data_IF_124198636671
#
_entry.id   IF_124198636671
#
_cell.length_a   1.000
_cell.length_b   1.000
_cell.length_c   1.000
_cell.angle_alpha   90.00
_cell.angle_beta   90.00
_cell.angle_gamma   90.00
#
_symmetry.space_group_name_H-M   'P 1'
#
loop_
_entity.id
_entity.type
_entity.pdbx_description
1 polymer ?
#
# COMPACT_ATOMS: atom_id res chain seq x y z
N UNK A 1 -18.19 -4.54 -12.97
CA UNK A 1 -17.27 -5.75 -13.53
C UNK A 1 -15.49 -5.23 -13.39
N UNK A 2 -15.23 -4.06 -14.12
CA UNK A 2 -13.90 -3.59 -14.13
C UNK A 2 -13.21 -3.85 -12.50
N UNK A 3 -13.93 -3.17 -11.21
CA UNK A 3 -13.45 -3.19 -10.07
C UNK A 3 -13.00 -4.39 -9.78
N UNK A 4 -13.68 -5.20 -10.12
CA UNK A 4 -12.86 -6.54 -9.51
C UNK A 4 -11.42 -7.08 -10.05
N UNK A 5 -11.29 -6.33 -11.42
CA UNK A 5 -9.94 -6.89 -11.90
C UNK A 5 -8.76 -6.10 -11.05
N UNK A 6 -9.13 -5.01 -10.68
CA UNK A 6 -8.18 -4.10 -10.35
C UNK A 6 -7.80 -4.77 -8.87
N UNK A 7 -8.65 -5.31 -8.21
CA UNK A 7 -7.98 -6.00 -6.78
C UNK A 7 -7.74 -7.78 -7.21
N UNK A 8 -7.85 -8.03 -8.30
CA UNK A 8 -7.22 -9.49 -8.20
C UNK A 8 -5.72 -9.72 -8.09
N UNK A 9 -4.57 -8.84 -7.86
CA UNK A 9 -3.40 -8.91 -7.57
C UNK A 9 -3.39 -8.98 -6.19
N UNK A 10 -4.35 -8.61 -5.47
CA UNK A 10 -4.56 -7.89 -3.91
C UNK A 10 -4.30 -10.03 -3.34
N UNK A 11 -4.78 -10.87 -3.29
CA UNK A 11 -5.48 -12.02 -3.04
C UNK A 11 -4.13 -13.05 -3.34
N UNK A 12 -3.82 -12.66 -4.14
CA UNK A 12 -2.34 -12.67 -4.65
C UNK A 12 -1.21 -12.33 -3.50
N UNK A 13 -0.77 -11.09 -3.67
CA UNK A 13 -0.37 -10.66 -2.92
C UNK A 13 -0.85 -10.59 -1.36
N UNK A 14 -1.56 -10.97 -0.79
CA UNK A 14 -2.02 -11.16 0.89
C UNK A 14 -1.33 -12.82 1.45
N UNK A 15 -1.13 -13.71 0.23
CA UNK A 15 -0.38 -15.23 0.08
C UNK A 15 1.31 -15.15 -0.14
N UNK A 16 1.44 -13.70 -0.75
CA UNK A 16 2.74 -13.30 -0.74
C UNK A 16 3.05 -13.10 0.72
N UNK A 17 2.38 -11.98 1.48
CA UNK A 17 2.75 -11.36 3.11
C UNK A 17 2.67 -12.66 3.69
N UNK A 18 1.48 -13.44 4.01
CA UNK A 18 1.46 -14.62 4.87
C UNK A 18 2.68 -15.76 4.81
N UNK A 19 3.76 -15.77 3.38
CA UNK A 19 4.94 -16.17 3.07
C UNK A 19 5.85 -15.59 3.97
N UNK A 20 5.88 -14.16 3.50
CA UNK A 20 6.61 -13.10 4.45
C UNK A 20 6.74 -13.28 6.09
N UNK A 21 5.88 -13.42 6.32
CA UNK A 21 5.24 -13.40 7.77
C UNK A 21 6.08 -14.72 8.36
N UNK A 22 5.54 -16.11 7.59
CA UNK A 22 6.64 -17.07 8.43
C UNK A 22 8.51 -17.26 8.29
N UNK A 23 8.84 -16.40 7.12
CA UNK A 23 10.12 -16.22 6.70
C UNK A 23 10.29 -15.65 7.66
N UNK A 24 10.01 -14.06 8.60
CA UNK A 24 10.39 -13.42 9.19
C UNK A 24 10.30 -14.53 10.46
N UNK A 25 9.14 -15.27 10.80
CA UNK A 25 9.49 -16.30 12.02
C UNK A 25 10.90 -17.15 12.11
N UNK A 26 11.07 -18.01 10.70
CA UNK A 26 11.59 -18.71 10.60
C UNK A 26 13.24 -18.41 10.52
N UNK A 27 13.61 -17.00 10.42
CA UNK A 27 14.65 -16.25 10.59
C UNK A 27 14.83 -16.02 12.10
N UNK A 28 14.19 -15.42 12.70
CA UNK A 28 14.03 -15.04 13.90
C UNK A 28 14.49 -16.75 15.36
N UNK A 29 14.20 -17.43 14.68
CA UNK A 29 14.68 -19.24 15.25
C UNK A 29 15.91 -19.65 14.65
N UNK A 30 16.51 -19.01 13.49
CA UNK A 30 17.38 -19.68 13.09
C UNK A 30 17.09 -20.88 12.26
N UNK A 31 16.08 -20.95 11.61
CA UNK A 31 15.44 -22.00 10.89
C UNK A 31 15.91 -21.65 9.18
N UNK A 32 16.95 -21.55 9.02
CA UNK A 32 17.40 -21.07 7.54
C UNK A 32 16.86 -21.48 6.35
N UNK A 33 16.43 -23.02 6.38
CA UNK A 33 16.11 -24.23 5.54
C UNK A 33 14.41 -22.95 4.84
N UNK A 34 13.99 -23.06 5.80
CA UNK A 34 12.54 -22.88 5.85
C UNK A 34 12.43 -21.59 5.88
N UNK A 35 13.07 -20.45 6.27
CA UNK A 35 13.13 -19.06 5.80
C UNK A 35 13.24 -19.00 4.17
N UNK A 36 14.81 -20.05 3.35
CA UNK A 36 14.75 -19.86 2.09
C UNK A 36 13.52 -20.39 1.28
N UNK A 37 12.97 -21.11 2.09
CA UNK A 37 11.60 -21.67 1.02
C UNK A 37 10.64 -21.07 1.40
N UNK A 38 9.97 -20.31 2.37
CA UNK A 38 9.13 -19.50 2.72
C UNK A 38 9.58 -18.14 1.96
N UNK A 39 10.76 -17.55 1.67
CA UNK A 39 10.93 -16.33 1.24
C UNK A 39 10.89 -16.39 -0.56
N UNK A 40 11.03 -17.94 -1.13
CA UNK A 40 10.67 -18.27 -2.59
C UNK A 40 9.26 -18.72 -2.53
N UNK A 41 8.35 -18.83 -1.66
CA UNK A 41 7.25 -18.47 -1.96
C UNK A 41 6.29 -17.21 -2.05
N UNK A 42 7.23 -16.68 -0.92
CA UNK A 42 6.18 -14.89 -1.09
C UNK A 42 7.08 -14.49 -2.64
N UNK A 43 8.45 -14.65 -3.12
CA UNK A 43 8.77 -14.40 -3.90
C UNK A 43 7.96 -14.44 -5.51
N UNK A 44 7.63 -15.57 -5.64
CA UNK A 44 6.29 -16.61 -6.18
C UNK A 44 5.18 -16.05 -6.40
N UNK A 45 4.65 -15.54 -5.13
CA UNK A 45 3.12 -15.11 -5.12
C UNK A 45 3.26 -13.77 -5.82
N UNK A 46 4.26 -12.59 -4.96
CA UNK A 46 4.52 -11.61 -5.46
C UNK A 46 4.43 -11.41 -7.24
N UNK A 47 5.36 -12.71 -7.69
CA UNK A 47 4.62 -12.50 -9.57
C UNK A 47 3.38 -12.67 -9.81
N UNK A 48 2.76 -13.30 -9.20
CA UNK A 48 1.53 -13.85 -9.88
C UNK A 48 1.02 -12.63 -9.49
N UNK A 49 0.90 -11.75 -8.26
CA UNK A 49 0.23 -10.42 -8.28
C UNK A 49 0.79 -9.56 -9.10
N UNK A 50 2.07 -9.26 -9.54
CA UNK A 50 2.53 -8.16 -10.29
C UNK A 50 1.56 -8.87 -11.95
N UNK A 51 1.79 -10.00 -12.34
CA UNK A 51 1.08 -10.45 -13.77
C UNK A 51 -0.58 -9.89 -13.76
N UNK A 52 -1.03 -9.74 -12.71
CA UNK A 52 -2.50 -9.76 -12.43
C UNK A 52 -2.51 -8.20 -12.43
N UNK A 53 -1.99 -7.75 -11.80
CA UNK A 53 -2.17 -6.25 -11.47
C UNK A 53 -1.51 -5.56 -13.16
N UNK A 54 -0.47 -6.21 -14.06
CA UNK A 54 -0.18 -5.84 -15.40
C UNK A 54 -1.57 -5.91 -16.03
N UNK A 55 -2.23 -6.79 -16.38
CA UNK A 55 -3.28 -6.99 -16.99
C UNK A 55 -4.67 -6.02 -16.60
N UNK A 56 -4.45 -5.60 -15.50
CA UNK A 56 -5.58 -4.75 -14.65
C UNK A 56 -5.33 -3.22 -15.15
N UNK A 57 -3.50 -2.83 -15.13
CA UNK A 57 -3.10 -1.97 -16.10
C UNK A 57 -3.69 -1.77 -17.49
N UNK A 58 -3.45 -2.56 -18.15
CA UNK A 58 -4.03 -2.84 -19.55
C UNK A 58 -5.49 -2.30 -19.94
N UNK A 59 -5.82 -2.97 -19.31
CA UNK A 59 -7.62 -2.33 -19.36
C UNK A 59 -7.90 -1.28 -18.71
N UNK A 60 -7.37 -0.40 -17.79
CA UNK A 60 -7.12 0.73 -17.63
C UNK A 60 -6.66 1.91 -18.60
N UNK A 61 -5.39 1.07 -19.36
CA UNK A 61 -4.93 1.69 -20.82
C UNK A 61 -5.75 1.66 -21.83
N UNK A 62 -6.77 0.30 -22.01
CA UNK A 62 -7.17 0.40 -23.12
C UNK A 62 -9.04 1.25 -22.91
N UNK A 63 -9.02 1.79 -21.44
CA UNK A 63 -10.22 2.33 -21.75
C UNK A 63 -9.79 4.35 -21.29
N UNK A 64 -8.83 4.79 -20.91
CA UNK A 64 -8.46 5.84 -20.89
C UNK A 64 -7.18 5.93 -21.67
N UNK A 65 -6.47 5.05 -22.41
CA UNK A 65 -5.00 5.51 -23.22
C UNK A 65 -4.03 5.37 -22.45
N UNK A 66 -3.03 5.33 -22.73
CA UNK A 66 -1.46 5.22 -22.21
C UNK A 66 -1.45 5.95 -20.93
N UNK A 67 -1.12 5.20 -19.93
CA UNK A 67 -0.74 6.00 -18.69
C UNK A 67 0.77 6.30 -18.97
N UNK A 68 1.10 8.07 -18.49
CA UNK A 68 1.97 8.57 -18.83
C UNK A 68 2.01 9.73 -19.78
N UNK A 69 0.72 9.69 -20.73
CA UNK A 69 0.32 10.16 -21.59
C UNK A 69 0.46 11.89 -21.73
N UNK A 70 1.13 12.61 -22.51
CA UNK A 70 1.06 14.49 -22.38
C UNK A 70 -0.45 14.54 -22.15
N UNK A 71 -1.17 14.30 -22.67
CA UNK A 71 -2.48 14.45 -22.73
C UNK A 71 -3.77 13.93 -21.60
N UNK A 72 -4.01 14.60 -20.43
CA UNK A 72 -4.98 13.81 -19.62
C UNK A 72 -5.84 13.19 -20.41
N UNK A 73 -6.70 11.69 -19.78
CA UNK A 73 -8.21 11.34 -20.59
C UNK A 73 -8.91 12.01 -19.86
N UNK A 74 -10.23 11.83 -20.98
CA UNK A 74 -11.30 12.39 -20.73
C UNK A 74 -12.28 11.55 -19.20
N UNK A 75 -12.00 12.11 -18.44
CA UNK A 75 -12.63 11.76 -17.08
C UNK A 75 -14.38 12.30 -17.01
N UNK A 76 -14.78 12.26 -17.76
CA UNK A 76 -16.22 13.13 -17.44
C UNK A 76 -16.75 12.85 -16.17
N UNK A 77 -16.67 11.50 -15.36
CA UNK A 77 -17.90 10.99 -14.45
C UNK A 77 -16.86 10.82 -12.84
N UNK A 78 -17.38 10.74 -12.23
CA UNK A 78 -16.66 10.67 -10.63
C UNK A 78 -15.74 9.42 -10.61
N UNK A 79 -16.93 8.47 -11.54
CA UNK A 79 -16.64 6.85 -11.77
C UNK A 79 -15.54 6.82 -12.49
N UNK A 80 -15.34 7.45 -13.39
CA UNK A 80 -13.75 7.37 -14.57
C UNK A 80 -13.01 7.82 -13.67
N UNK A 81 -13.08 8.76 -13.23
CA UNK A 81 -11.71 9.56 -12.07
C UNK A 81 -11.00 8.13 -10.68
N UNK A 82 -12.14 7.61 -10.26
CA UNK A 82 -11.89 6.92 -9.24
C UNK A 82 -11.07 5.79 -9.85
N UNK A 83 -11.85 5.17 -11.05
CA UNK A 83 -11.52 4.35 -11.76
C UNK A 83 -10.27 4.32 -12.29
N UNK A 84 -9.53 5.29 -12.70
CA UNK A 84 -8.18 5.72 -13.21
C UNK A 84 -7.25 6.17 -11.83
N UNK A 85 -7.64 6.60 -10.91
CA UNK A 85 -7.13 6.91 -9.70
C UNK A 85 -6.59 5.46 -9.24
N UNK A 86 -7.55 4.15 -9.00
CA UNK A 86 -7.33 3.04 -8.83
C UNK A 86 -6.62 2.32 -9.83
N UNK A 87 -6.49 2.49 -10.83
CA UNK A 87 -5.57 1.75 -12.17
C UNK A 87 -4.47 2.62 -11.74
N UNK A 88 -4.01 3.64 -11.67
CA UNK A 88 -2.42 4.10 -11.68
C UNK A 88 -2.55 3.69 -10.18
N UNK A 89 -2.59 3.42 -8.65
CA UNK A 89 -2.04 3.18 -7.89
C UNK A 89 -2.00 1.56 -8.30
N UNK A 90 -2.69 0.54 -9.19
CA UNK A 90 -2.71 -0.84 -9.26
C UNK A 90 -1.30 -0.92 -10.37
N UNK A 91 -1.05 0.29 -11.33
CA UNK A 91 0.52 0.30 -11.68
C UNK A 91 1.28 0.10 -11.07
N UNK A 92 1.34 1.04 -10.04
CA UNK A 92 2.68 1.65 -9.14
C UNK A 92 2.71 0.16 -8.35
N UNK A 93 2.02 -0.54 -7.54
CA UNK A 93 1.70 -1.74 -7.12
C UNK A 93 2.11 -3.15 -7.88
N UNK A 94 2.10 -2.71 -9.26
CA UNK A 94 2.21 -3.84 -10.40
C UNK A 94 3.97 -3.66 -10.37
N UNK A 95 4.78 -2.37 -10.52
CA UNK A 95 5.93 -2.26 -10.32
C UNK A 95 6.37 -2.96 -8.92
N UNK A 96 6.11 -2.62 -7.86
CA UNK A 96 6.24 -2.86 -6.47
C UNK A 96 6.51 -4.46 -6.55
N UNK A 97 5.44 -5.17 -7.13
CA UNK A 97 4.87 -6.94 -6.99
C UNK A 97 6.11 -7.20 -7.88
N UNK A 98 6.61 -7.01 -8.87
CA UNK A 98 7.61 -7.11 -9.37
C UNK A 98 9.06 -7.03 -9.38
N UNK A 99 8.97 -5.87 -8.55
CA UNK A 99 10.47 -6.11 -8.08
C UNK A 99 10.52 -6.71 -6.73
N UNK A 100 9.50 -7.09 -5.83
CA UNK A 100 9.50 -8.03 -4.72
C UNK A 100 9.62 -9.28 -5.03
N UNK A 101 9.08 -10.24 -6.14
CA UNK A 101 9.37 -11.25 -7.37
C UNK A 101 10.76 -11.37 -7.30
N UNK A 102 11.65 -10.48 -7.63
CA UNK A 102 12.70 -10.29 -7.97
C UNK A 102 13.02 -10.25 -9.79
N UNK A 103 12.12 -9.47 -10.12
CA UNK A 103 12.02 -8.58 -11.55
C UNK A 103 11.39 -10.40 -12.39
N UNK A 104 10.76 -10.84 -11.87
CA UNK A 104 10.12 -12.27 -12.29
C UNK A 104 9.20 -12.53 -13.87
N UNK A 105 9.01 -10.84 -13.79
CA UNK A 105 7.42 -10.80 -14.65
C UNK A 105 8.15 -10.18 -16.02
N UNK A 106 8.98 -8.84 -15.29
CA UNK A 106 9.38 -7.93 -15.78
C UNK A 106 9.05 -6.36 -16.19
N UNK A 107 8.11 -6.33 -14.71
CA UNK A 107 7.40 -5.02 -14.91
C UNK A 107 8.16 -3.95 -15.30
N UNK A 108 8.26 -3.32 -16.92
CA UNK A 108 8.72 -2.27 -17.10
C UNK A 108 8.90 -0.71 -15.44
N UNK A 109 10.06 -0.96 -15.24
CA UNK A 109 10.23 0.88 -14.43
C UNK A 109 9.47 1.76 -14.72
N UNK A 110 9.48 2.24 -15.53
CA UNK A 110 8.98 3.40 -16.69
C UNK A 110 7.76 3.36 -16.11
N UNK A 111 7.00 2.44 -15.70
CA UNK A 111 5.52 2.52 -15.32
C UNK A 111 5.39 3.33 -14.49
N UNK A 112 6.24 3.18 -13.08
CA UNK A 112 6.21 4.36 -12.00
C UNK A 112 6.54 5.69 -12.58
N UNK A 113 7.35 5.99 -13.31
CA UNK A 113 6.99 7.44 -13.23
C UNK A 113 6.03 8.24 -14.03
N UNK A 114 5.38 7.48 -15.02
CA UNK A 114 4.29 7.14 -16.14
C UNK A 114 3.27 7.65 -15.42
N UNK A 115 3.19 6.77 -14.50
CA UNK A 115 2.02 7.10 -13.19
C UNK A 115 2.12 8.08 -12.46
N UNK A 116 3.39 8.48 -11.80
CA UNK A 116 3.37 9.76 -11.22
C UNK A 116 3.23 10.86 -11.97
N UNK A 117 3.25 10.97 -13.53
CA UNK A 117 2.79 12.03 -14.18
C UNK A 117 1.32 12.17 -14.46
N UNK A 118 0.87 10.82 -14.64
CA UNK A 118 -0.50 10.60 -14.91
C UNK A 118 -1.37 10.89 -13.83
N UNK A 119 -0.73 11.00 -12.67
CA UNK A 119 -1.60 11.17 -11.27
C UNK A 119 -1.98 13.17 -11.16
N UNK A 120 -1.25 13.66 -12.18
CA UNK A 120 -1.64 14.74 -12.09
C UNK A 120 -3.13 15.09 -12.89
N UNK A 121 -3.59 14.56 -13.47
CA UNK A 121 -5.03 14.39 -14.15
C UNK A 121 -5.89 14.41 -13.12
N UNK A 122 -5.80 14.03 -11.84
CA UNK A 122 -6.82 13.91 -10.77
C UNK A 122 -6.43 15.05 -9.61
N UNK A 123 -7.70 15.58 -9.37
CA UNK A 123 -7.86 16.31 -8.02
C UNK A 123 -7.27 15.89 -6.51
N UNK A 124 -6.38 16.52 -6.18
CA UNK A 124 -5.75 16.12 -5.57
C UNK A 124 -6.79 16.10 -3.74
N UNK A 125 -7.32 17.10 -3.91
CA UNK A 125 -8.27 16.86 -2.55
C UNK A 125 -9.80 16.10 -2.47
N UNK A 126 -10.49 16.34 -3.66
CA UNK A 126 -11.46 15.54 -4.32
C UNK A 126 -10.78 13.43 -3.69
N UNK A 127 -9.77 13.31 -4.21
CA UNK A 127 -9.34 11.78 -4.11
C UNK A 127 -8.10 11.60 -2.96
N UNK A 128 -8.81 12.49 -1.92
CA UNK A 128 -8.46 12.30 -0.63
C UNK A 128 -6.85 12.27 -0.17
N UNK A 129 -5.82 13.03 -1.42
CA UNK A 129 -4.87 13.23 -0.88
C UNK A 129 -3.69 11.86 -2.25
N UNK A 130 -4.33 11.20 -2.32
CA UNK A 130 -4.02 10.09 -3.12
C UNK A 130 -2.88 10.20 -4.27
N UNK A 131 -3.38 11.40 -5.07
CA UNK A 131 -2.31 11.85 -6.53
C UNK A 131 -1.34 12.03 -5.72
N UNK A 132 -1.07 12.51 -4.62
CA UNK A 132 0.20 13.11 -4.00
C UNK A 132 0.68 12.22 -3.57
N UNK A 133 -0.13 11.24 -2.84
CA UNK A 133 0.78 10.08 -2.13
C UNK A 133 1.15 9.40 -3.38
N UNK A 134 0.89 8.91 -4.42
CA UNK A 134 1.34 8.20 -5.39
C UNK A 134 2.98 9.07 -6.26
N UNK A 135 2.88 10.58 -6.12
CA UNK A 135 4.17 10.84 -6.54
C UNK A 135 5.45 10.90 -5.67
N UNK A 136 4.88 10.83 -4.06
CA UNK A 136 6.18 10.58 -3.04
C UNK A 136 6.10 9.20 -3.30
N UNK A 137 5.23 8.27 -3.55
CA UNK A 137 5.86 7.02 -3.61
C UNK A 137 7.07 6.42 -4.57
N UNK A 138 5.97 7.07 -5.99
CA UNK A 138 7.29 6.94 -6.75
C UNK A 138 8.55 7.88 -6.29
N UNK A 139 8.71 9.10 -5.72
CA UNK A 139 10.33 9.49 -5.45
C UNK A 139 10.92 8.41 -4.32
N UNK A 140 9.61 7.86 -3.53
CA UNK A 140 10.34 6.66 -2.71
C UNK A 140 11.12 6.26 -2.92
N UNK A 141 10.57 5.65 -4.50
CA UNK A 141 11.49 4.10 -5.31
C UNK A 141 12.65 4.13 -6.43
N UNK A 142 12.27 5.43 -6.78
CA UNK A 142 13.22 5.57 -8.09
C UNK A 142 14.59 6.86 -7.49
N UNK A 143 15.28 6.53 -7.24
CA UNK A 143 16.34 7.44 -6.76
C UNK A 143 16.86 8.31 -7.61
N UNK A 144 16.81 9.68 -6.99
CA UNK A 144 17.07 11.32 -8.08
C UNK A 144 15.79 11.45 -8.99
N UNK A 145 14.46 11.18 -8.37
CA UNK A 145 13.74 12.01 -9.11
C UNK A 145 12.86 12.62 -8.24
N UNK A 146 12.89 12.58 -7.02
CA UNK A 146 12.86 13.75 -6.31
C UNK A 146 13.42 14.89 -6.93
N UNK A 147 12.14 16.22 -6.94
CA UNK A 147 12.98 17.47 -7.37
C UNK A 147 13.99 18.15 -5.73
N UNK A 148 14.90 18.46 -5.96
CA UNK A 148 15.60 19.33 -5.23
C UNK A 148 15.10 20.43 -4.24
N UNK A 149 13.98 20.68 -5.01
CA UNK A 149 13.75 21.69 -4.08
C UNK A 149 11.49 21.64 -3.07
N UNK A 150 11.84 20.46 -2.95
CA UNK A 150 10.62 19.09 -1.82
C UNK A 150 11.48 18.51 -1.40
N UNK A 151 10.65 18.22 -0.49
CA UNK A 151 11.05 17.30 0.97
C UNK A 151 9.79 15.88 0.61
N UNK A 152 10.50 14.87 0.90
CA UNK A 152 9.81 13.82 0.61
C UNK A 152 8.49 13.50 1.63
N UNK A 153 9.37 13.70 3.08
CA UNK A 153 8.20 13.18 4.05
C UNK A 153 7.22 14.48 4.45
N UNK A 154 8.19 15.55 4.10
CA UNK A 154 6.71 16.93 3.81
C UNK A 154 5.57 16.42 2.97
N UNK A 155 5.97 16.47 1.91
CA UNK A 155 5.06 15.79 0.63
C UNK A 155 3.77 14.36 1.21
N UNK A 156 4.67 13.32 1.99
CA UNK A 156 3.84 12.40 2.22
C UNK A 156 2.96 13.10 3.66
N UNK A 157 3.30 13.91 4.34
CA UNK A 157 2.56 14.99 5.76
C UNK A 157 1.41 15.17 5.13
N UNK A 158 1.48 16.04 3.91
CA UNK A 158 0.68 16.46 3.26
C UNK A 158 -0.43 16.03 2.79
N UNK A 159 -0.04 14.74 2.21
CA UNK A 159 -1.37 13.92 1.75
C UNK A 159 -1.56 13.23 3.09
N UNK A 160 -1.29 13.15 4.11
CA UNK A 160 -1.82 12.30 5.35
C UNK A 160 -2.67 13.26 6.10
N UNK A 161 -2.54 14.71 6.03
CA UNK A 161 -3.33 15.27 6.05
C UNK A 161 -4.52 15.29 5.71
N UNK A 162 -4.57 15.56 4.31
CA UNK A 162 -6.24 15.64 3.58
C UNK A 162 -6.58 14.28 3.85
N UNK A 163 -5.91 13.11 4.16
CA UNK A 163 -6.48 11.60 4.04
C UNK A 163 -7.41 11.77 5.61
N UNK A 164 -6.25 11.75 6.69
CA UNK A 164 -7.20 12.27 7.93
C UNK A 164 -8.51 12.52 7.95
N UNK A 165 -8.37 14.29 7.18
CA UNK A 165 -9.53 14.62 6.93
C UNK A 165 -11.13 14.13 6.61
N UNK A 166 -10.56 13.02 5.65
CA UNK A 166 -11.68 12.48 5.02
C UNK A 166 -11.57 11.01 5.19
N UNK A 167 -11.08 10.57 6.40
CA UNK A 167 -10.85 9.46 6.87
C UNK A 167 -10.85 8.54 5.91
N UNK A 168 -9.67 8.46 5.12
CA UNK A 168 -8.99 7.79 4.03
C UNK A 168 -7.76 6.99 4.35
N UNK A 169 -7.91 5.56 4.25
CA UNK A 169 -6.70 5.41 4.77
C UNK A 169 -6.22 4.74 3.06
N UNK A 170 -6.09 5.10 2.20
CA UNK A 170 -5.40 4.48 0.76
C UNK A 170 -3.51 5.50 0.93
N UNK A 171 -4.09 6.64 1.39
CA UNK A 171 -2.74 7.88 1.10
C UNK A 171 -1.80 7.21 2.11
N UNK A 172 -1.93 6.83 3.41
CA UNK A 172 -1.54 6.11 4.63
C UNK A 172 -0.80 4.53 3.90
N UNK A 173 -1.33 4.36 3.28
CA UNK A 173 -0.77 2.56 2.48
C UNK A 173 0.61 2.97 1.75
N UNK A 174 -0.01 3.90 0.89
CA UNK A 174 1.11 4.68 0.00
C UNK A 174 2.05 5.51 0.41
N UNK A 175 2.10 5.75 1.81
CA UNK A 175 3.38 6.33 2.75
C UNK A 175 4.10 5.72 3.18
N UNK A 176 3.30 4.09 4.00
CA UNK A 176 3.96 3.38 4.74
C UNK A 176 4.83 2.80 3.93
N UNK A 177 4.47 2.01 2.89
CA UNK A 177 4.85 1.31 1.73
C UNK A 177 6.39 2.15 1.15
N UNK A 178 6.24 4.00 1.20
CA UNK A 178 7.52 4.18 0.56
C UNK A 178 8.30 4.61 1.48
N UNK A 179 7.80 4.46 2.44
CA UNK A 179 8.93 4.92 4.01
C UNK A 179 9.47 3.18 4.07
N UNK A 180 8.54 2.14 4.25
CA UNK A 180 9.49 1.02 4.31
C UNK A 180 10.22 0.56 3.06
N UNK A 181 9.86 1.04 1.79
CA UNK A 181 11.19 1.06 0.84
C UNK A 181 12.61 2.09 1.22
N UNK A 182 12.29 3.12 1.65
CA UNK A 182 13.45 4.11 2.06
C UNK A 182 14.21 3.52 3.86
N UNK A 183 13.55 2.26 4.05
CA UNK A 183 14.28 1.75 5.49
C UNK A 183 13.74 2.76 6.26
N UNK A 184 12.70 3.48 6.40
CA UNK A 184 12.30 4.15 7.36
C UNK A 184 11.21 4.07 8.32
N UNK A 185 11.96 3.31 9.20
CA UNK A 185 11.02 2.68 10.22
C UNK A 185 10.14 3.56 10.69
N UNK A 186 10.19 4.79 11.24
CA UNK A 186 9.70 5.81 11.99
C UNK A 186 9.05 6.65 11.33
N UNK A 187 8.94 6.66 9.87
CA UNK A 187 7.52 6.70 8.97
C UNK A 187 6.80 6.14 8.72
N UNK A 188 7.32 4.41 8.74
CA UNK A 188 6.03 3.56 8.67
C UNK A 188 5.35 3.68 9.70
N UNK A 189 6.05 3.48 10.80
CA UNK A 189 4.60 3.96 12.39
C UNK A 189 4.20 4.68 12.17
N UNK A 190 4.68 6.53 11.81
CA UNK A 190 4.18 7.73 11.41
C UNK A 190 2.51 7.26 10.75
N UNK A 191 2.96 6.79 9.61
CA UNK A 191 1.56 6.24 8.88
C UNK A 191 0.72 5.18 9.72
N UNK A 192 1.09 4.48 10.11
CA UNK A 192 0.21 3.43 10.36
C UNK A 192 -0.45 4.09 12.27
N UNK A 193 0.42 5.10 12.73
CA UNK A 193 -0.41 6.02 13.93
C UNK A 193 -1.72 6.26 13.53
N UNK A 194 -1.32 7.04 12.24
CA UNK A 194 -2.26 7.86 11.53
C UNK A 194 -3.76 6.93 11.22
N UNK A 195 -3.28 5.79 10.88
CA UNK A 195 -4.13 4.64 10.23
C UNK A 195 -5.03 4.09 11.21
N UNK A 196 -4.25 4.02 12.59
CA UNK A 196 -5.52 4.11 13.60
C UNK A 196 -6.06 4.63 13.95
N UNK A 197 -5.89 6.31 14.30
CA UNK A 197 -6.95 7.54 14.32
C UNK A 197 -7.60 7.15 13.36
N UNK A 198 -7.36 6.81 11.83
CA UNK A 198 -8.43 7.27 10.94
C UNK A 198 -9.33 5.91 11.34
N UNK A 199 -8.66 4.34 11.57
CA UNK A 199 -9.84 3.62 11.62
C UNK A 199 -10.65 3.85 12.70
N UNK A 200 -10.35 4.26 14.24
CA UNK A 200 -10.93 4.45 14.90
C UNK A 200 -12.73 5.65 13.93
N UNK A 201 -12.38 6.71 13.61
CA UNK A 201 -13.38 7.24 13.03
C UNK A 201 -14.02 6.47 12.60
N UNK A 202 -13.53 5.62 11.55
CA UNK A 202 -14.61 4.82 10.65
C UNK A 202 -15.14 4.23 11.65
N UNK A 203 -15.26 3.86 12.46
CA UNK A 203 -16.23 3.37 13.64
C UNK A 203 -17.52 4.30 14.34
N UNK A 204 -17.39 5.72 13.65
CA UNK A 204 -18.17 6.61 14.18
C UNK A 204 -19.17 6.57 13.27
N UNK A 205 -20.63 6.96 13.61
CA UNK A 205 -21.59 7.14 12.89
C UNK A 205 -21.54 8.75 12.04
N UNK A 206 -20.06 9.15 12.58
CA UNK A 206 -19.74 10.78 12.20
C UNK A 206 -18.74 10.48 10.61
N UNK A 207 -18.15 9.22 10.13
CA UNK A 207 -16.87 9.46 9.25
C UNK A 207 -17.55 9.87 8.17
N UNK A 208 -16.20 10.72 7.52
CA UNK A 208 -16.31 11.32 6.40
C UNK A 208 -16.45 10.71 5.08
N UNK A 209 -15.24 9.21 5.24
CA UNK A 209 -15.39 8.77 4.04
C UNK A 209 -16.48 8.23 3.01
N UNK A 210 -16.86 8.25 2.05
CA UNK A 210 -17.73 7.74 1.24
C UNK A 210 -18.28 6.54 1.25
N UNK A 211 -19.43 6.24 1.17
CA UNK A 211 -19.72 4.55 1.92
C UNK A 211 -19.29 3.43 0.09
N UNK A 212 -19.86 4.14 -0.78
CA UNK A 212 -19.47 3.55 -1.99
C UNK A 212 -17.99 3.23 -2.69
N UNK A 213 -17.35 3.55 -1.47
CA UNK A 213 -15.70 3.41 -1.69
C UNK A 213 -15.69 2.52 -0.67
N UNK A 214 -16.14 2.05 0.41
CA UNK A 214 -15.93 1.48 1.50
C UNK A 214 -14.73 0.13 1.27
N UNK A 215 -14.66 -0.47 0.28
CA UNK A 215 -14.29 -1.48 -0.32
C UNK A 215 -12.62 -1.22 -0.57
N UNK A 216 -12.50 -0.02 -0.92
CA UNK A 216 -10.93 1.04 -1.06
C UNK A 216 -10.64 1.19 0.64
N UNK A 217 -11.21 1.64 1.19
CA UNK A 217 -10.36 1.55 2.93
C UNK A 217 -10.37 -0.01 3.48
N UNK A 218 -10.98 -0.64 3.47
CA UNK A 218 -11.36 -1.87 3.92
C UNK A 218 -9.95 -2.91 3.36
N UNK A 219 -9.75 -2.50 2.18
CA UNK A 219 -8.18 -3.52 1.68
C UNK A 219 -6.94 -2.26 2.40
N UNK A 220 -7.37 -0.99 2.02
CA UNK A 220 -6.38 -0.47 2.50
C UNK A 220 -5.76 -0.40 4.38
N UNK A 221 -6.69 -0.93 4.73
CA UNK A 221 -6.45 -1.38 6.08
C UNK A 221 -6.23 -2.51 6.33
N UNK A 222 -6.24 -3.70 5.85
CA UNK A 222 -5.48 -5.10 5.42
C UNK A 222 -4.03 -4.88 5.17
N UNK A 223 -3.91 -3.82 4.43
CA UNK A 223 -2.66 -3.47 3.71
C UNK A 223 -1.71 -3.14 4.97
N UNK A 224 -2.15 -2.60 5.55
CA UNK A 224 -1.58 -1.45 6.50
C UNK A 224 -1.38 -2.82 8.25
N UNK A 225 -2.43 -3.59 8.52
CA UNK A 225 -1.86 -4.27 9.37
C UNK A 225 -1.32 -5.40 8.64
N UNK A 226 -1.06 -5.47 7.57
CA UNK A 226 0.06 -6.92 7.32
C UNK A 226 1.24 -5.80 7.16
N UNK A 227 1.56 -4.96 7.01
CA UNK A 227 2.53 -4.06 7.44
C UNK A 227 3.03 -4.10 9.51
N UNK A 228 1.94 -3.77 10.22
CA UNK A 228 1.87 -3.80 11.41
C UNK A 228 2.40 -5.68 11.90
N UNK A 229 1.81 -6.31 11.16
CA UNK A 229 1.97 -7.56 11.77
C UNK A 229 3.72 -7.92 11.24
N UNK A 230 4.12 -7.53 10.17
CA UNK A 230 5.44 -7.77 10.09
C UNK A 230 6.46 -7.18 11.23
N UNK A 231 6.11 -6.22 11.56
CA UNK A 231 6.96 -4.91 12.67
C UNK A 231 6.77 -5.47 14.01
N UNK A 232 5.74 -6.56 14.27
CA UNK A 232 5.37 -7.59 15.06
C UNK A 232 5.82 -8.86 15.09
N UNK A 233 6.02 -9.28 14.23
CA UNK A 233 6.43 -10.85 13.54
C UNK A 233 8.12 -10.48 14.05
N UNK A 234 8.71 -9.34 13.21
CA UNK A 234 9.98 -9.63 13.60
C UNK A 234 10.43 -9.15 15.14
N UNK A 235 9.95 -8.25 15.65
CA UNK A 235 9.98 -8.43 17.23
C UNK A 235 9.76 -8.98 18.34
N UNK A 236 8.77 -9.94 17.91
CA UNK A 236 8.03 -10.44 19.12
C UNK A 236 7.67 -12.18 18.70
N UNK A 237 7.49 -12.12 17.45
CA UNK A 237 7.52 -13.59 17.17
C UNK A 237 6.09 -13.87 16.44
N UNK A 238 5.06 -13.02 16.66
CA UNK A 238 4.18 -13.04 16.16
C UNK A 238 3.33 -11.72 16.36
N UNK A 239 1.70 -11.90 15.40
CA UNK A 239 0.84 -10.88 14.83
C UNK A 239 0.72 -9.62 15.56
N UNK A 240 0.47 -8.64 15.07
CA UNK A 240 0.02 -7.50 15.87
C UNK A 240 -1.39 -8.23 16.15
N UNK A 241 -1.75 -7.62 17.77
CA UNK A 241 -3.17 -7.39 18.36
C UNK A 241 -4.06 -7.38 17.89
N UNK A 242 -5.48 -7.68 17.56
CA UNK A 242 -6.80 -6.81 16.83
C UNK A 242 -6.93 -5.44 17.22
N UNK A 243 -7.30 -4.36 16.16
CA UNK A 243 -7.05 -3.16 16.05
C UNK A 243 -6.34 -2.05 16.86
N UNK A 244 -5.11 -2.50 16.47
CA UNK A 244 -3.97 -1.96 17.42
C UNK A 244 -2.57 -1.64 16.14
N UNK A 245 -3.39 -0.85 15.06
CA UNK A 245 -2.37 -0.42 13.81
C UNK A 245 -1.83 0.67 14.29
N UNK A 246 -2.19 1.70 15.44
CA UNK A 246 -1.54 2.46 16.47
C UNK A 246 -0.74 2.05 17.75
N UNK A 247 -0.30 0.58 18.05
CA UNK A 247 0.80 -0.12 18.88
C UNK A 247 1.76 -0.52 18.27
N UNK A 248 2.87 -0.80 18.92
CA UNK A 248 3.47 -1.10 18.65
C UNK A 248 4.43 -2.49 19.79
N UNK A 249 5.43 -3.49 19.49
CA UNK A 249 5.87 -4.11 20.27
C UNK A 249 6.65 -3.65 21.35
N UNK A 250 7.51 -2.39 21.30
CA UNK A 250 8.54 -1.70 21.79
C UNK A 250 7.80 -1.06 22.80
N UNK A 251 6.30 -0.04 22.13
CA UNK A 251 6.11 0.95 22.96
C UNK A 251 4.50 0.37 23.85
N UNK A 252 4.50 -0.93 23.76
CA UNK A 252 3.50 -1.82 24.51
C UNK A 252 4.19 -2.10 25.95
N UNK A 253 3.58 -1.82 26.83
CA UNK A 253 3.85 -2.12 27.89
C UNK A 253 3.62 -3.54 28.49
N UNK A 254 4.34 -4.70 28.71
CA UNK A 254 4.38 -6.08 29.16
C UNK A 254 2.74 -6.24 29.75
N UNK A 255 2.11 -6.45 28.44
CA UNK A 255 1.16 -7.27 28.68
C UNK A 255 1.10 -8.54 29.04
N UNK A 256 1.06 -9.39 30.19
CA UNK A 256 1.25 -10.54 30.43
C UNK A 256 0.58 -11.87 29.10
N UNK A 257 1.41 -12.77 28.67
CA UNK A 257 0.55 -13.92 27.21
C UNK A 257 -0.30 -13.95 28.10
N UNK A 258 -1.52 -13.73 27.82
CA UNK A 258 -2.85 -14.11 28.19
C UNK A 258 -3.32 -14.33 26.98
N UNK A 259 -3.33 -16.07 26.50
CA UNK A 259 -3.70 -16.83 24.92
C UNK A 259 -5.25 -16.52 25.62
N UNK A 260 -6.47 -16.36 26.58
CA UNK A 260 -7.71 -16.54 26.64
C UNK A 260 -8.20 -15.38 25.54
N UNK A 261 -7.55 -14.57 24.94
CA UNK A 261 -8.20 -13.83 24.73
C UNK A 261 -8.13 -13.75 23.06
N UNK A 262 -7.71 -14.99 22.53
CA UNK A 262 -7.73 -15.76 20.99
C UNK A 262 -9.02 -16.65 20.78
N UNK A 263 -9.81 -16.70 21.63
CA UNK A 263 -11.00 -17.44 21.33
C UNK A 263 -12.32 -16.32 20.96
#
# INVERSE_FOLDING_TARGET
MFYTELLTGFCAENKAYEANLRYLRAEQQDQITIARDELMLAKRWHAIAAERRVRAVDFVTARYGDIGNETCPNLFKESDEITYMLGLVTALQAVRSDLLSGAQVGVNRDLAARTMRSSHCLDNEKWWGTPQAIRSTVWAFVPGTLPDNKDLWQNYQAADEIAKQHDALFPLVLHAIGADNQGKDAQVRKALKLAGDVQQRLNSDEHQFPAIYQLVNAISHDQLRQMSDAIWMEQKGRRSPPNSLDKFPDEAQRAPADIDGLL
#
